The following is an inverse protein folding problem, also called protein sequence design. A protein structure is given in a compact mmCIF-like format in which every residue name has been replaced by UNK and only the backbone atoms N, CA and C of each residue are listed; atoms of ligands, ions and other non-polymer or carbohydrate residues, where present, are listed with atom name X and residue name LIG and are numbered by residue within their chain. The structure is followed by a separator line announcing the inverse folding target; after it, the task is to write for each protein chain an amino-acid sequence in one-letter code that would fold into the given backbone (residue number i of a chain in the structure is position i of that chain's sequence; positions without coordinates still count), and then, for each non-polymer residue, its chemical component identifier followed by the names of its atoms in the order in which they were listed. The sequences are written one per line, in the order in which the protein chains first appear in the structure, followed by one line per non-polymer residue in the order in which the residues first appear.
data_IF_840195516671
#
_entry.id   IF_840195516671
#
_cell.length_a   1.000
_cell.length_b   1.000
_cell.length_c   1.000
_cell.angle_alpha   90.00
_cell.angle_beta   90.00
_cell.angle_gamma   90.00
#
_symmetry.space_group_name_H-M   'P 1'
#
loop_
_entity.id
_entity.type
_entity.pdbx_description
1 polymer ?
#
# COMPACT_ATOMS: atom_id res chain seq x y z
N UNK A 1 -2.32 -8.20 -4.30
CA UNK A 1 -2.79 -9.01 -4.05
C UNK A 1 -2.60 -10.61 -4.53
N UNK A 2 -2.31 -11.76 -3.91
CA UNK A 2 -1.89 -13.02 -4.51
C UNK A 2 -2.77 -14.08 -4.37
N UNK A 3 -2.71 -14.86 -5.11
CA UNK A 3 -3.73 -15.85 -5.54
C UNK A 3 -3.27 -17.46 -5.05
N UNK A 4 -3.20 -18.15 -4.31
CA UNK A 4 -2.56 -19.48 -4.00
C UNK A 4 -3.60 -20.83 -4.49
N UNK A 5 -3.20 -21.71 -4.60
CA UNK A 5 -4.01 -22.96 -5.00
C UNK A 5 -3.83 -23.80 -3.70
N UNK A 6 -4.50 -24.51 -2.93
CA UNK A 6 -4.95 -25.39 -1.81
C UNK A 6 -5.75 -26.90 -2.39
N UNK A 7 -5.70 -27.47 -1.68
CA UNK A 7 -6.20 -29.05 -1.52
C UNK A 7 -7.45 -29.04 -1.48
N UNK A 8 -8.71 -29.65 -1.99
CA UNK A 8 -10.39 -29.63 -1.49
C UNK A 8 -10.41 -29.45 -0.21
N UNK A 9 -11.63 -28.92 0.23
CA UNK A 9 -11.70 -28.23 0.91
C UNK A 9 -12.00 -29.76 2.33
N UNK A 10 -12.35 -30.70 1.85
CA UNK A 10 -12.75 -31.41 2.88
C UNK A 10 -11.48 -32.47 2.92
N UNK A 11 -10.53 -32.27 2.11
CA UNK A 11 -8.81 -32.43 2.22
C UNK A 11 -8.48 -31.97 3.25
N UNK A 12 -8.85 -30.59 3.14
CA UNK A 12 -7.60 -29.66 4.46
C UNK A 12 -7.59 -30.28 5.96
N UNK A 13 -6.49 -30.09 6.70
CA UNK A 13 -6.24 -30.66 7.53
C UNK A 13 -6.24 -32.19 7.91
N UNK A 14 -5.32 -32.86 6.65
CA UNK A 14 -5.48 -34.30 6.58
C UNK A 14 -4.40 -34.66 5.84
N UNK A 15 -2.93 -34.04 6.05
CA UNK A 15 -1.60 -33.97 5.62
C UNK A 15 -1.90 -34.68 3.99
N UNK A 16 -2.65 -34.21 3.12
CA UNK A 16 -3.29 -34.55 1.85
C UNK A 16 -1.89 -34.71 0.71
N UNK A 17 -1.86 -35.27 -0.15
CA UNK A 17 -0.34 -35.00 -1.18
C UNK A 17 -0.95 -33.49 -1.42
N UNK A 18 0.21 -32.73 -1.42
CA UNK A 18 0.08 -30.81 -1.89
C UNK A 18 -0.37 -30.12 -0.90
N UNK A 19 -1.04 -30.14 0.14
CA UNK A 19 -1.25 -29.71 0.98
C UNK A 19 -0.38 -28.95 1.71
N UNK A 20 -0.72 -27.75 2.26
CA UNK A 20 0.13 -26.83 2.71
C UNK A 20 -0.82 -26.04 3.43
N UNK A 21 -0.42 -25.43 4.43
CA UNK A 21 -0.60 -24.66 5.51
C UNK A 21 -0.19 -23.01 5.07
N UNK A 22 -0.92 -22.58 3.69
CA UNK A 22 -0.29 -21.19 3.46
C UNK A 22 -0.71 -20.20 3.85
N UNK A 23 -1.53 -19.93 4.76
CA UNK A 23 -2.53 -19.00 5.78
C UNK A 23 -1.24 -18.82 7.02
N UNK A 24 -0.62 -20.37 7.62
CA UNK A 24 0.60 -20.12 8.29
C UNK A 24 1.62 -19.72 8.04
N UNK A 25 2.00 -19.95 7.01
CA UNK A 25 3.62 -19.70 6.50
C UNK A 25 3.43 -18.67 6.14
N UNK A 26 2.25 -17.75 5.61
CA UNK A 26 2.57 -15.83 5.41
C UNK A 26 1.74 -14.88 6.38
N UNK A 27 1.70 -15.57 7.50
CA UNK A 27 0.91 -14.41 8.06
C UNK A 27 1.90 -13.87 8.95
N UNK A 28 3.16 -13.68 8.81
CA UNK A 28 4.12 -12.83 9.39
C UNK A 28 4.28 -12.31 8.14
N UNK A 29 4.26 -11.82 6.80
CA UNK A 29 5.02 -11.08 5.80
C UNK A 29 3.50 -10.51 4.75
N UNK A 30 2.30 -11.11 5.20
CA UNK A 30 0.81 -10.34 4.36
C UNK A 30 0.52 -9.29 5.56
N UNK A 31 -0.25 -8.60 5.17
CA UNK A 31 -1.19 -7.80 5.47
C UNK A 31 -2.31 -8.53 6.13
N UNK A 32 -2.82 -9.24 5.40
CA UNK A 32 -4.17 -10.09 5.90
C UNK A 32 -4.16 -11.21 4.99
N UNK A 33 -4.60 -12.20 5.03
CA UNK A 33 -4.63 -13.58 4.73
C UNK A 33 -6.74 -13.91 4.65
N UNK A 34 -6.71 -14.27 3.43
CA UNK A 34 -8.41 -15.69 3.57
C UNK A 34 -7.93 -16.75 2.89
N UNK A 35 -9.07 -17.61 3.69
CA UNK A 35 -8.88 -19.15 3.07
C UNK A 35 -10.51 -19.10 2.46
N UNK A 36 -10.77 -19.55 1.15
CA UNK A 36 -12.52 -19.08 0.67
C UNK A 36 -13.13 -20.92 0.78
N UNK A 37 -13.78 -21.01 1.88
CA UNK A 37 -14.47 -22.13 1.47
C UNK A 37 -15.51 -22.15 0.76
N UNK A 38 -16.05 -20.96 0.16
CA UNK A 38 -17.22 -21.45 -0.57
C UNK A 38 -17.37 -20.53 -1.65
N UNK A 39 -17.86 -20.85 -2.52
CA UNK A 39 -17.99 -19.86 -3.92
C UNK A 39 -18.46 -18.64 -4.16
N UNK A 40 -19.48 -18.88 -3.16
CA UNK A 40 -20.41 -17.66 -3.11
C UNK A 40 -19.87 -16.24 -1.84
N UNK A 41 -18.79 -16.77 -1.09
CA UNK A 41 -17.54 -15.51 -0.61
C UNK A 41 -16.55 -15.25 -1.55
N UNK A 42 -16.63 -15.82 -2.65
CA UNK A 42 -15.21 -15.47 -3.43
C UNK A 42 -15.79 -13.25 -3.89
N UNK A 43 -16.60 -13.20 -4.27
CA UNK A 43 -16.49 -12.23 -4.52
C UNK A 43 -16.36 -10.81 -3.73
N UNK A 44 -16.67 -11.09 -2.47
CA UNK A 44 -16.89 -10.33 -1.33
C UNK A 44 -15.00 -10.66 -1.17
N UNK A 45 -14.85 -11.53 -1.00
CA UNK A 45 -13.26 -12.15 -0.29
C UNK A 45 -12.42 -11.08 -1.03
N UNK A 46 -12.69 -11.32 -2.51
CA UNK A 46 -11.49 -10.46 -3.78
C UNK A 46 -11.40 -8.97 -3.79
N UNK A 47 -13.08 -8.51 -3.48
CA UNK A 47 -12.99 -7.31 -3.12
C UNK A 47 -12.13 -6.55 -1.92
N UNK A 48 -12.53 -7.24 -0.55
CA UNK A 48 -12.08 -6.52 0.55
C UNK A 48 -10.51 -7.03 0.49
N UNK A 49 -10.03 -7.79 0.13
CA UNK A 49 -8.46 -8.29 -0.17
C UNK A 49 -7.98 -7.19 -0.95
N UNK A 50 -8.41 -6.32 -2.30
CA UNK A 50 -7.94 -5.10 -3.06
C UNK A 50 -7.92 -4.03 -2.22
N UNK A 51 -9.54 -4.06 -1.32
CA UNK A 51 -9.71 -2.81 -0.43
C UNK A 51 -8.15 -2.72 0.69
N UNK A 52 -8.26 -3.61 1.60
CA UNK A 52 -7.01 -3.82 2.59
C UNK A 52 -5.55 -3.85 2.41
N UNK A 53 -5.47 -4.17 0.93
CA UNK A 53 -4.04 -4.33 0.46
C UNK A 53 -3.90 -2.71 0.03
N UNK A 54 -4.97 -1.95 0.02
CA UNK A 54 -4.59 -0.52 -0.23
C UNK A 54 -4.68 0.47 0.83
N UNK A 55 -5.07 0.08 1.56
CA UNK A 55 -6.00 1.11 2.62
C UNK A 55 -4.33 0.84 3.51
N UNK A 56 -4.69 2.65 3.94
CA UNK A 56 -3.56 2.90 4.95
C UNK A 56 -2.08 2.56 4.66
N UNK A 57 -0.96 1.78 5.48
CA UNK A 57 -0.03 1.59 4.59
C UNK A 57 -0.44 -0.02 3.82
N UNK A 58 0.16 0.71 2.40
CA UNK A 58 -0.12 -0.52 1.34
C UNK A 58 0.67 -1.77 1.98
N UNK A 59 0.13 -2.98 1.63
CA UNK A 59 0.99 -4.39 1.79
C UNK A 59 -0.12 -5.33 1.32
N UNK A 60 0.65 -6.68 1.09
CA UNK A 60 0.22 -7.65 0.27
C UNK A 60 -0.60 -8.49 0.91
N UNK A 61 -1.46 -8.97 0.26
CA UNK A 61 -2.86 -9.46 0.78
C UNK A 61 -3.07 -11.25 -0.09
N UNK A 62 -3.54 -12.02 0.57
CA UNK A 62 -3.16 -13.64 0.44
C UNK A 62 -4.55 -14.06 -0.15
N UNK A 63 -5.00 -14.59 -0.84
CA UNK A 63 -5.66 -15.48 -0.72
C UNK A 63 -5.78 -17.35 -1.44
N UNK A 64 -6.11 -17.79 -0.61
CA UNK A 64 -6.27 -19.34 -0.84
C UNK A 64 -7.17 -19.93 -0.98
N UNK A 65 -7.03 -20.85 -2.50
CA UNK A 65 -8.06 -21.29 -3.04
C UNK A 65 -8.29 -22.16 -3.36
N UNK A 66 -9.10 -22.99 -2.58
CA UNK A 66 -9.37 -24.75 -2.46
C UNK A 66 -9.75 -25.34 -4.25
N UNK A 67 -9.61 -26.71 -4.48
CA UNK A 67 -9.52 -27.19 -5.58
C UNK A 67 -10.90 -27.05 -6.20
N UNK A 68 -11.87 -27.82 -4.92
CA UNK A 68 -13.24 -27.82 -5.38
C UNK A 68 -14.13 -25.97 -5.53
N UNK A 69 -13.69 -25.37 -5.02
CA UNK A 69 -14.23 -24.20 -4.80
C UNK A 69 -13.41 -23.20 -6.07
N UNK A 70 -12.17 -23.48 -6.95
CA UNK A 70 -12.07 -22.86 -8.05
C UNK A 70 -12.60 -24.04 -9.38
N UNK A 71 -13.55 -25.23 -8.96
CA UNK A 71 -14.12 -25.84 -10.26
C UNK A 71 -15.86 -25.66 -9.58
N UNK A 72 -16.31 -25.03 -8.82
CA UNK A 72 -17.32 -24.65 -8.27
C UNK A 72 -18.58 -23.93 -9.43
N UNK A 73 -19.59 -24.24 -9.42
CA UNK A 73 -20.93 -23.44 -10.51
C UNK A 73 -20.53 -21.95 -9.62
N UNK A 74 -19.90 -20.82 -10.81
CA UNK A 74 -20.62 -19.80 -10.31
C UNK A 74 -21.51 -18.86 -10.75
N UNK A 75 -22.03 -19.48 -11.54
CA UNK A 75 -22.89 -19.01 -12.70
C UNK A 75 -24.37 -18.16 -12.28
N UNK A 76 -24.32 -17.93 -10.93
CA UNK A 76 -25.41 -17.46 -9.61
C UNK A 76 -24.73 -16.49 -9.20
N UNK A 77 -23.66 -16.10 -9.18
CA UNK A 77 -22.94 -15.26 -8.86
C UNK A 77 -22.94 -13.73 -9.26
N UNK A 78 -23.32 -12.59 -9.17
CA UNK A 78 -23.48 -11.40 -9.02
C UNK A 78 -22.09 -11.06 -10.31
N UNK A 79 -22.52 -10.33 -11.49
CA UNK A 79 -21.34 -9.87 -12.45
C UNK A 79 -20.73 -8.61 -10.92
N UNK A 80 -19.14 -8.28 -11.78
CA UNK A 80 -18.41 -7.39 -10.94
C UNK A 80 -18.89 -6.69 -10.62
N UNK A 81 -18.89 -6.46 -9.12
CA UNK A 81 -19.08 -5.29 -8.25
C UNK A 81 -17.91 -4.48 -7.93
N UNK A 82 -17.13 -3.54 -8.59
CA UNK A 82 -16.70 -2.68 -8.07
C UNK A 82 -15.90 -2.13 -7.16
N UNK A 83 -14.94 -2.39 -6.52
CA UNK A 83 -14.34 -1.92 -5.40
C UNK A 83 -14.50 -0.80 -4.84
N UNK A 84 -14.98 -0.28 -4.05
CA UNK A 84 -15.09 1.44 -3.96
C UNK A 84 -13.77 1.28 -2.84
N UNK A 85 -12.85 2.08 -3.29
CA UNK A 85 -11.93 2.70 -2.42
C UNK A 85 -12.51 4.01 -1.82
N UNK A 86 -12.59 4.10 -0.53
CA UNK A 86 -12.96 5.58 0.64
C UNK A 86 -11.85 6.43 -0.16
N UNK A 87 -12.31 7.70 -0.61
CA UNK A 87 -11.46 8.52 -0.59
C UNK A 87 -10.44 8.68 0.30
N UNK A 88 -9.07 9.26 0.02
CA UNK A 88 -8.48 9.61 1.71
C UNK A 88 -9.19 11.02 1.82
N UNK A 89 -9.31 11.28 3.28
CA UNK A 89 -10.22 11.94 3.94
C UNK A 89 -8.85 13.65 3.59
N UNK A 90 -9.71 14.24 3.45
CA UNK A 90 -8.89 15.67 2.82
C UNK A 90 -8.48 15.93 4.73
N UNK A 91 -7.47 16.61 5.16
CA UNK A 91 -6.92 16.79 6.10
C UNK A 91 -8.30 18.31 6.53
N UNK A 92 -8.30 18.17 8.26
CA UNK A 92 -8.60 19.30 8.59
C UNK A 92 -8.02 20.62 8.34
N UNK A 93 -8.72 21.75 7.94
CA UNK A 93 -8.39 23.13 7.93
C UNK A 93 -7.97 23.60 9.02
N UNK A 94 -7.80 23.56 10.25
CA UNK A 94 -7.34 23.82 10.84
C UNK A 94 -5.99 23.27 11.72
N UNK A 95 -5.87 21.93 11.10
CA UNK A 95 -4.36 21.25 10.95
C UNK A 95 -3.52 21.83 9.73
N UNK A 96 -3.85 21.49 8.50
CA UNK A 96 -3.53 22.66 7.51
C UNK A 96 -2.88 23.78 7.90
N UNK A 97 -3.84 25.07 9.02
CA UNK A 97 -2.98 26.08 8.95
C UNK A 97 -2.08 26.12 9.55
N UNK A 98 -2.14 25.06 11.02
CA UNK A 98 -1.45 24.78 11.96
C UNK A 98 0.16 24.71 11.42
N UNK A 99 -0.01 23.54 10.52
CA UNK A 99 1.34 22.91 9.50
C UNK A 99 2.07 24.26 9.18
N UNK A 100 1.24 25.06 8.45
CA UNK A 100 1.32 26.19 7.45
C UNK A 100 2.56 26.90 7.74
N UNK A 101 1.67 27.89 9.44
CA UNK A 101 1.81 28.69 10.70
C UNK A 101 3.69 28.19 11.00
N UNK A 102 3.60 26.56 11.43
CA UNK A 102 5.08 26.25 11.80
C UNK A 102 5.92 26.36 11.00
N UNK A 103 5.51 26.08 9.39
CA UNK A 103 6.96 26.32 8.25
C UNK A 103 7.03 27.79 8.36
N UNK A 104 5.80 28.73 7.87
CA UNK A 104 6.01 30.02 8.51
C UNK A 104 7.20 30.43 9.29
N UNK A 105 6.85 29.91 10.36
CA UNK A 105 7.87 30.42 11.49
C UNK A 105 8.83 29.84 12.00
N UNK A 106 9.40 28.67 10.91
CA UNK A 106 10.64 28.05 11.61
C UNK A 106 12.04 28.89 10.59
N UNK A 107 13.09 28.90 11.29
CA UNK A 107 13.83 29.80 11.35
C UNK A 107 14.84 28.67 10.20
N UNK A 108 14.94 27.61 10.17
CA UNK A 108 15.97 26.93 9.60
C UNK A 108 15.22 25.21 9.02
N UNK A 109 14.20 25.88 8.21
CA UNK A 109 13.08 24.41 7.93
C UNK A 109 13.86 23.50 6.78
N UNK A 110 13.76 22.09 7.27
CA UNK A 110 13.90 21.35 5.36
C UNK A 110 13.34 20.13 5.92
N UNK A 111 12.71 19.53 4.14
CA UNK A 111 11.62 18.92 3.78
C UNK A 111 12.99 18.26 3.78
N UNK A 112 12.18 16.53 4.89
CA UNK A 112 12.00 15.55 5.02
C UNK A 112 11.30 14.63 3.98
N UNK A 113 11.56 14.54 2.63
CA UNK A 113 10.56 13.22 1.66
C UNK A 113 10.55 11.99 1.88
N UNK A 114 9.33 11.53 2.41
CA UNK A 114 9.16 9.88 2.12
C UNK A 114 8.66 9.16 1.17
N UNK A 115 8.29 7.58 1.36
CA UNK A 115 7.74 7.01 0.16
C UNK A 115 6.35 7.56 -0.05
N UNK A 116 5.65 7.62 1.34
CA UNK A 116 4.12 8.31 0.97
C UNK A 116 4.13 9.51 0.07
N UNK A 117 4.95 10.15 -0.83
CA UNK A 117 4.82 11.22 -1.65
C UNK A 117 4.45 9.92 -3.17
N UNK A 118 5.63 8.73 -3.59
CA UNK A 118 4.59 8.36 -4.53
C UNK A 118 3.62 7.22 -4.54
N UNK A 119 3.06 6.98 -3.10
CA UNK A 119 2.18 6.14 -2.58
C UNK A 119 0.66 6.81 -2.94
N UNK A 120 0.95 8.63 -2.65
CA UNK A 120 -0.02 9.15 -2.86
C UNK A 120 -0.44 9.57 -4.38
N UNK A 121 0.94 9.33 -5.12
CA UNK A 121 0.92 9.94 -6.42
C UNK A 121 0.68 11.27 -6.73
N UNK A 122 1.52 12.11 -5.46
CA UNK A 122 1.32 13.57 -5.51
C UNK A 122 2.75 13.96 -5.66
N UNK A 123 3.42 13.69 -6.28
CA UNK A 123 5.27 13.55 -6.58
C UNK A 123 5.08 15.25 -7.52
N UNK A 124 4.49 15.80 -8.20
CA UNK A 124 4.27 16.97 -8.74
C UNK A 124 3.46 17.86 -8.05
N UNK A 125 2.59 17.54 -6.80
CA UNK A 125 2.35 18.74 -5.94
C UNK A 125 3.24 18.54 -5.09
N UNK A 126 4.52 18.04 -4.66
CA UNK A 126 5.37 18.24 -3.82
C UNK A 126 6.72 18.81 -4.36
N UNK A 127 6.95 18.97 -6.00
CA UNK A 127 7.78 19.63 -6.77
C UNK A 127 7.31 20.87 -6.69
N UNK A 128 6.07 21.46 -6.94
CA UNK A 128 5.26 22.84 -7.06
C UNK A 128 5.45 23.45 -4.91
N UNK A 129 5.14 22.35 -4.16
CA UNK A 129 5.64 23.15 -3.09
C UNK A 129 6.95 23.22 -2.80
N UNK A 130 7.99 22.58 -3.21
CA UNK A 130 9.41 22.53 -2.92
C UNK A 130 9.76 24.06 -3.84
N UNK A 131 9.55 24.30 -4.87
CA UNK A 131 9.77 25.39 -5.76
C UNK A 131 9.03 26.66 -5.14
N UNK A 132 8.04 26.53 -4.19
CA UNK A 132 6.97 27.35 -3.97
C UNK A 132 7.88 28.41 -2.62
N UNK A 133 8.50 27.39 -2.04
CA UNK A 133 9.04 27.22 -0.55
C UNK A 133 10.09 27.56 -0.76
N UNK A 134 11.23 26.66 -1.66
CA UNK A 134 12.71 27.00 -1.82
C UNK A 134 13.55 26.33 -0.88
N UNK A 135 12.86 25.44 0.24
CA UNK A 135 13.31 24.87 1.29
C UNK A 135 14.32 23.64 0.67
N UNK A 136 15.25 23.37 1.77
CA UNK A 136 16.33 22.29 1.41
C UNK A 136 15.66 21.34 1.51
N UNK A 137 15.82 20.36 0.84
CA UNK A 137 15.13 18.94 0.63
C UNK A 137 15.78 17.86 1.13
N UNK A 138 15.66 16.47 1.56
CA UNK A 138 16.19 15.65 1.40
C UNK A 138 15.46 14.70 1.47
N UNK A 139 15.37 13.01 0.52
CA UNK A 139 14.61 12.22 0.31
C UNK A 139 14.95 11.03 0.81
N UNK A 140 14.26 10.09 1.40
CA UNK A 140 14.51 9.00 1.42
C UNK A 140 14.86 7.98 0.17
N UNK A 141 15.31 6.51 0.64
CA UNK A 141 15.59 5.92 -0.85
C UNK A 141 14.06 5.67 -1.28
N UNK A 142 13.15 5.18 -0.78
CA UNK A 142 11.63 5.12 -1.55
C UNK A 142 10.67 6.61 -1.63
N UNK A 143 11.42 7.44 -1.55
CA UNK A 143 11.19 9.29 -2.15
C UNK A 143 11.79 9.45 -3.77
N UNK A 144 13.20 8.57 -3.55
CA UNK A 144 13.94 8.57 -4.71
C UNK A 144 12.82 8.87 -6.40
N UNK A 145 13.15 10.26 -7.06
CA UNK A 145 12.80 10.56 -8.36
C UNK A 145 11.61 11.63 -7.81
N UNK A 146 11.09 11.34 -6.42
CA UNK A 146 10.17 12.64 -6.42
C UNK A 146 10.41 14.04 -6.76
N UNK A 147 11.83 14.68 -6.36
CA UNK A 147 12.49 15.61 -7.31
C UNK A 147 13.36 14.98 -8.15
N UNK A 148 13.85 16.08 -9.48
CA UNK A 148 14.77 15.81 -10.21
C UNK A 148 16.17 15.60 -9.86
N UNK A 149 17.14 14.76 -9.71
CA UNK A 149 18.48 14.99 -9.06
C UNK A 149 19.00 16.14 -9.55
N UNK A 150 19.30 17.02 -10.30
CA UNK A 150 19.26 18.59 -10.18
C UNK A 150 18.41 19.34 -9.87
N UNK A 151 17.88 19.44 -9.06
CA UNK A 151 17.08 20.49 -8.53
C UNK A 151 17.51 21.19 -7.88
N UNK A 152 17.98 22.62 -7.59
CA UNK A 152 18.90 23.19 -6.65
C UNK A 152 18.18 22.82 -5.53
N UNK A 153 17.19 22.68 -4.66
CA UNK A 153 16.81 22.51 -3.47
C UNK A 153 16.77 21.27 -2.75
N UNK A 154 17.45 20.54 -3.73
CA UNK A 154 17.64 19.11 -3.65
C UNK A 154 19.36 18.85 -2.84
N UNK A 155 19.32 18.20 -1.91
CA UNK A 155 20.59 17.80 -0.94
C UNK A 155 21.29 16.78 -0.82
N UNK A 156 19.77 15.83 -1.68
CA UNK A 156 20.28 14.05 -1.87
C UNK A 156 19.56 13.54 -0.81
N UNK A 157 19.85 12.16 -1.42
CA UNK A 157 19.07 11.13 -0.05
C UNK A 157 19.86 11.11 0.58
N UNK A 158 19.31 10.97 2.30
CA UNK A 158 19.90 10.64 3.57
C UNK A 158 19.81 9.22 3.69
N UNK A 159 20.36 8.94 4.47
CA UNK A 159 20.81 7.61 5.44
C UNK A 159 22.37 7.01 5.28
N UNK A 160 22.43 5.80 5.55
CA UNK A 160 23.85 5.26 5.80
C UNK A 160 24.53 4.80 4.38
N UNK A 161 23.59 5.26 3.21
CA UNK A 161 24.33 5.38 1.64
C UNK A 161 23.71 6.50 1.11
N UNK A 162 23.41 7.66 2.19
CA UNK A 162 23.59 8.90 1.38
C UNK A 162 24.08 10.12 1.26
N UNK A 163 24.07 11.28 0.89
CA UNK A 163 24.81 12.58 0.19
C UNK A 163 25.48 12.74 1.42
N UNK A 164 26.85 13.25 2.07
CA UNK A 164 27.25 13.89 3.03
C UNK A 164 26.58 15.48 3.28
N UNK A 165 25.61 16.00 2.54
CA UNK A 165 24.90 17.15 3.04
C UNK A 165 23.67 16.78 3.39
N UNK A 166 23.41 15.68 2.80
CA UNK A 166 21.68 15.19 3.39
C UNK A 166 22.00 13.97 4.54
#
# INVERSE_FOLDING_TARGET
VCLTGQVATHLMGTDAFQELDVFGLTLPIVKHSYIVRRVEDLPEVVREAFRIAREGRPGPVLIDLPKDVQMADASHLPDHVPASVDPIPAPEDAKLADALAAIAGAEKPVIYGGGGIGIADEAEAFRQFVDATKIPTVLTLRALGALPANHPHYLGMLGMHGTRAA
#
